data_IF_820507806117
#
_entry.id   IF_820507806117
#
_cell.length_a   1.000
_cell.length_b   1.000
_cell.length_c   1.000
_cell.angle_alpha   90.00
_cell.angle_beta   90.00
_cell.angle_gamma   90.00
#
_symmetry.space_group_name_H-M   'P 1'
#
loop_
_entity.id
_entity.type
_entity.pdbx_description
1 polymer ?
#
# COMPACT_ATOMS: atom_id res chain seq x y z
N UNK A 1 -0.29 12.96 1.42
CA UNK A 1 -0.76 12.10 0.40
C UNK A 1 -1.45 11.14 0.99
N UNK A 2 -1.91 11.46 2.57
CA UNK A 2 -3.48 10.74 2.56
C UNK A 2 -4.92 10.90 1.92
N UNK A 3 -4.77 12.20 1.86
CA UNK A 3 -6.34 12.74 1.58
C UNK A 3 -6.35 12.33 -0.21
N UNK A 4 -5.26 12.36 -1.60
CA UNK A 4 -5.35 12.21 -2.34
C UNK A 4 -5.74 10.38 -2.15
N UNK A 5 -5.09 9.82 -1.58
CA UNK A 5 -5.50 8.10 -1.59
C UNK A 5 -6.77 7.88 -0.85
N UNK A 6 -7.21 8.77 -0.11
CA UNK A 6 -8.32 8.64 0.32
C UNK A 6 -9.55 9.16 -0.70
N UNK A 7 -9.13 10.09 -1.70
CA UNK A 7 -10.20 10.45 -2.40
C UNK A 7 -10.21 9.80 -3.88
N UNK A 8 -9.20 8.40 -4.19
CA UNK A 8 -8.95 7.91 -5.08
C UNK A 8 -9.79 6.79 -4.66
N UNK A 9 -9.40 5.96 -3.55
CA UNK A 9 -10.28 4.88 -3.05
C UNK A 9 -11.69 5.27 -3.15
N UNK A 10 -11.97 6.44 -2.84
CA UNK A 10 -13.23 6.71 -2.90
C UNK A 10 -14.09 6.89 -4.16
N UNK A 11 -13.50 7.59 -5.10
CA UNK A 11 -13.46 7.57 -6.17
C UNK A 11 -13.65 6.59 -7.19
N UNK A 12 -12.61 5.30 -7.07
CA UNK A 12 -12.68 4.38 -7.67
C UNK A 12 -13.63 3.31 -6.84
N UNK A 13 -13.71 3.19 -6.25
CA UNK A 13 -15.31 2.04 -4.98
C UNK A 13 -16.59 2.76 -5.41
N UNK A 14 -16.92 4.02 -5.86
CA UNK A 14 -17.66 4.50 -6.77
C UNK A 14 -18.12 4.38 -8.35
N UNK A 15 -16.80 4.12 -9.08
CA UNK A 15 -16.66 3.87 -10.51
C UNK A 15 -17.10 2.26 -10.79
N UNK A 16 -16.53 1.67 -10.02
CA UNK A 16 -16.70 0.21 -9.75
C UNK A 16 -18.04 0.16 -10.85
N UNK A 17 -17.92 -0.62 -12.62
CA UNK A 17 -19.23 -0.79 -12.84
C UNK A 17 -19.84 -2.48 -11.97
N UNK A 18 -19.04 -3.14 -11.50
CA UNK A 18 -19.09 -4.34 -11.13
C UNK A 18 -19.52 -4.87 -9.21
N UNK A 19 -19.93 -3.57 -8.78
CA UNK A 19 -20.17 -3.23 -7.53
C UNK A 19 -21.78 -2.84 -7.40
N UNK A 20 -22.57 -3.81 -7.27
CA UNK A 20 -23.83 -3.30 -7.25
C UNK A 20 -24.11 -2.85 -5.92
N UNK A 21 -23.79 -3.19 -4.43
CA UNK A 21 -23.60 -2.38 -3.97
C UNK A 21 -22.96 -1.21 -3.53
N UNK A 22 -23.57 0.45 -3.78
CA UNK A 22 -22.46 1.45 -3.58
C UNK A 22 -22.59 2.00 -2.46
N UNK A 23 -21.55 1.59 -1.61
CA UNK A 23 -21.04 1.96 -0.28
C UNK A 23 -21.09 3.66 -0.18
N UNK A 24 -21.83 4.31 0.83
CA UNK A 24 -22.00 5.92 1.34
C UNK A 24 -20.13 6.47 1.04
N UNK A 25 -20.23 7.59 0.19
CA UNK A 25 -19.53 8.59 0.83
C UNK A 25 -19.18 8.85 2.27
N UNK A 26 -18.03 8.92 2.46
CA UNK A 26 -17.62 9.26 3.76
C UNK A 26 -17.53 8.20 5.11
N UNK A 27 -17.82 6.59 4.70
CA UNK A 27 -18.07 5.30 5.65
C UNK A 27 -16.71 5.26 5.48
N UNK A 28 -15.85 4.53 6.71
CA UNK A 28 -15.03 3.83 6.47
C UNK A 28 -15.20 1.95 5.86
N UNK A 29 -14.40 1.88 4.67
CA UNK A 29 -14.74 0.80 4.24
C UNK A 29 -13.80 -0.28 5.08
N UNK A 30 -14.27 -1.59 5.44
CA UNK A 30 -13.79 -2.49 5.97
C UNK A 30 -12.73 -3.44 4.65
N UNK A 31 -11.72 -3.58 5.35
CA UNK A 31 -10.68 -4.47 4.49
C UNK A 31 -11.63 -5.36 3.89
N UNK A 32 -11.62 -5.57 2.61
CA UNK A 32 -12.24 -6.72 1.44
C UNK A 32 -13.40 -6.53 1.09
N UNK A 33 -14.07 -5.25 1.51
CA UNK A 33 -15.40 -4.54 0.78
C UNK A 33 -14.85 -3.57 -0.27
N UNK A 34 -15.66 -4.13 -1.66
CA UNK A 34 -15.87 -2.94 -2.83
C UNK A 34 -14.32 -3.12 -3.26
N UNK A 35 -14.13 -2.14 -4.97
CA UNK A 35 -13.14 -2.34 -5.55
C UNK A 35 -11.90 -1.22 -4.62
N UNK A 36 -10.89 -1.98 -4.38
CA UNK A 36 -9.28 -2.07 -3.83
C UNK A 36 -8.62 -0.83 -5.02
N UNK A 37 -8.44 0.28 -4.81
CA UNK A 37 -7.58 1.22 -5.94
C UNK A 37 -6.28 0.34 -5.58
N UNK A 38 -5.78 -0.25 -6.82
CA UNK A 38 -4.21 -0.89 -6.76
C UNK A 38 -3.07 0.17 -7.11
N UNK A 39 -3.47 1.03 -8.63
CA UNK A 39 -2.39 1.46 -8.97
C UNK A 39 -3.22 2.85 -9.50
N UNK A 40 -2.16 3.81 -9.56
CA UNK A 40 -2.46 4.70 -10.97
C UNK A 40 -1.30 5.32 -11.21
N UNK A 41 -0.86 5.58 -12.82
CA UNK A 41 0.11 5.91 -13.77
C UNK A 41 -0.07 7.20 -14.14
N UNK A 42 1.31 7.91 -13.94
CA UNK A 42 1.07 9.23 -14.51
C UNK A 42 2.23 9.14 -15.67
N UNK A 43 2.76 10.27 -16.42
CA UNK A 43 3.72 10.47 -17.22
C UNK A 43 5.30 10.58 -16.65
N UNK A 44 5.29 10.56 -15.56
CA UNK A 44 6.36 11.03 -14.48
C UNK A 44 6.56 9.16 -13.88
N UNK A 45 5.30 8.78 -13.36
CA UNK A 45 5.92 7.15 -12.21
C UNK A 45 4.28 6.61 -12.46
N UNK A 46 4.58 5.74 -11.67
CA UNK A 46 3.53 5.02 -11.67
C UNK A 46 3.19 4.81 -9.99
N UNK A 47 2.44 4.82 -9.38
CA UNK A 47 2.23 4.51 -7.87
C UNK A 47 1.40 3.62 -7.40
N UNK A 48 2.14 2.66 -7.14
CA UNK A 48 1.38 0.92 -6.41
C UNK A 48 1.14 1.42 -5.25
N UNK A 49 -0.19 0.80 -5.01
CA UNK A 49 -0.66 0.67 -3.30
C UNK A 49 -1.34 -0.58 -2.76
N UNK A 50 -1.25 -0.75 -1.46
CA UNK A 50 -1.59 -1.65 -0.55
C UNK A 50 -2.21 -1.56 0.11
N UNK A 51 -3.62 -2.00 0.99
CA UNK A 51 -3.63 -1.52 2.06
C UNK A 51 -4.08 -2.87 3.02
N UNK A 52 -3.63 -3.43 3.78
CA UNK A 52 -3.35 -4.32 4.32
C UNK A 52 -4.62 -4.54 5.71
N UNK A 53 -5.12 -5.54 5.95
CA UNK A 53 -6.38 -5.55 7.09
C UNK A 53 -6.26 -4.32 8.16
N UNK A 54 -5.36 -4.44 8.88
CA UNK A 54 -4.47 -4.03 9.90
C UNK A 54 -4.44 -2.62 9.61
N UNK A 55 -4.65 -2.08 8.91
CA UNK A 55 -4.73 -0.40 8.44
C UNK A 55 -3.60 -0.19 8.01
N UNK A 56 -2.45 -1.09 7.89
CA UNK A 56 -1.08 -0.29 7.31
C UNK A 56 -1.44 -0.01 5.51
N UNK A 57 -0.72 1.06 5.17
CA UNK A 57 -0.71 1.62 3.66
C UNK A 57 0.82 1.35 3.14
N UNK A 58 0.84 0.32 2.29
CA UNK A 58 2.15 0.46 2.16
C UNK A 58 2.05 1.11 0.35
N UNK A 59 2.99 1.75 -0.22
CA UNK A 59 3.26 2.73 -1.31
C UNK A 59 4.47 2.56 -1.41
N UNK A 60 4.09 2.65 -2.86
CA UNK A 60 5.78 2.24 -3.71
C UNK A 60 5.43 3.04 -4.85
N UNK A 61 6.43 3.78 -5.50
CA UNK A 61 6.89 4.66 -6.16
C UNK A 61 7.78 4.19 -7.18
N UNK A 62 7.24 4.16 -8.54
CA UNK A 62 8.34 3.80 -10.07
C UNK A 62 8.29 4.27 -11.04
N UNK A 63 9.08 3.69 -11.92
CA UNK A 63 8.94 4.56 -13.22
C UNK A 63 7.53 3.62 -13.88
N UNK A 64 6.82 4.82 -14.99
CA UNK A 64 5.47 4.67 -15.42
C UNK A 64 5.97 3.09 -16.53
N UNK A 65 6.74 2.30 -17.14
CA UNK A 65 6.82 1.35 -17.79
C UNK A 65 6.89 0.25 -16.78
N UNK A 66 7.43 0.02 -15.12
CA UNK A 66 6.98 -0.64 -14.36
C UNK A 66 6.14 -1.64 -13.98
N UNK A 67 5.95 -2.73 -14.36
CA UNK A 67 4.89 -3.85 -14.21
C UNK A 67 4.03 -3.83 -12.84
N UNK A 68 3.35 -5.11 -12.90
CA UNK A 68 2.53 -5.13 -11.46
C UNK A 68 3.42 -5.52 -10.23
N UNK A 69 3.12 -4.93 -9.53
CA UNK A 69 4.13 -5.02 -7.95
C UNK A 69 3.29 -5.13 -6.80
N UNK A 70 2.19 -6.08 -7.29
CA UNK A 70 1.18 -6.47 -6.28
C UNK A 70 2.42 -7.87 -5.11
N UNK A 71 2.90 -8.31 -5.52
CA UNK A 71 3.69 -9.67 -4.83
C UNK A 71 4.58 -9.09 -4.14
N UNK A 72 5.66 -7.82 -5.11
CA UNK A 72 6.59 -7.07 -4.23
C UNK A 72 6.16 -6.11 -2.71
N UNK A 73 4.80 -6.02 -2.78
CA UNK A 73 4.24 -5.02 -1.88
C UNK A 73 3.94 -6.25 -0.65
N UNK A 74 3.12 -7.19 -1.02
CA UNK A 74 2.63 -8.22 -0.42
C UNK A 74 4.49 -8.49 0.36
N UNK A 75 5.80 -8.84 -0.20
CA UNK A 75 6.81 -9.08 0.22
C UNK A 75 7.47 -7.71 1.23
N UNK A 76 7.34 -7.31 1.09
CA UNK A 76 7.92 -5.45 1.86
C UNK A 76 6.61 -5.81 2.87
N UNK A 77 5.13 -6.19 2.59
CA UNK A 77 4.94 -6.18 4.27
C UNK A 77 5.58 -7.48 4.87
N UNK A 78 5.63 -8.53 4.65
CA UNK A 78 6.32 -9.74 5.21
C UNK A 78 7.52 -9.10 5.87
N UNK A 79 8.51 -8.74 5.41
CA UNK A 79 9.37 -7.86 5.71
C UNK A 79 9.15 -7.01 6.98
N UNK A 80 8.29 -6.23 6.76
CA UNK A 80 7.84 -4.89 7.89
C UNK A 80 6.94 -6.13 9.25
N UNK A 81 6.60 -7.17 9.01
CA UNK A 81 5.97 -8.20 9.98
C UNK A 81 7.42 -8.92 10.54
N UNK A 82 7.81 -8.77 10.07
CA UNK A 82 9.49 -10.18 10.66
C UNK A 82 10.38 -9.13 11.70
N UNK A 83 10.42 -7.94 11.06
CA UNK A 83 11.49 -6.69 11.82
C UNK A 83 10.65 -5.57 12.16
N UNK A 84 9.43 -5.32 12.33
CA UNK A 84 9.12 -4.47 12.73
C UNK A 84 8.32 -4.75 14.13
N UNK A 85 6.88 -5.55 13.11
CA UNK A 85 6.10 -5.93 14.03
C UNK A 85 5.97 -7.00 15.10
N UNK A 86 7.04 -7.29 14.80
CA UNK A 86 7.95 -8.91 16.15
C UNK A 86 8.97 -7.98 16.68
N UNK A 87 9.36 -6.93 16.75
CA UNK A 87 10.35 -6.40 17.37
C UNK A 87 9.61 -5.34 18.62
N UNK A 88 10.08 -5.87 19.72
CA UNK A 88 9.30 -5.77 21.04
C UNK A 88 9.69 -4.18 21.36
N UNK A 89 10.69 -3.83 20.80
CA UNK A 89 11.69 -2.33 21.27
C UNK A 89 10.32 -1.63 20.20
N UNK A 90 9.72 -1.60 19.68
CA UNK A 90 8.83 -0.97 18.35
C UNK A 90 7.90 -0.39 18.96
N UNK A 91 7.66 0.61 19.18
CA UNK A 91 6.43 1.71 19.32
C UNK A 91 5.76 1.48 18.07
N UNK A 92 4.33 1.54 18.19
CA UNK A 92 3.44 1.36 16.77
C UNK A 92 3.21 2.87 17.07
N UNK A 93 3.01 3.39 15.50
CA UNK A 93 3.35 5.19 15.69
C UNK A 93 4.14 5.93 15.57
N UNK A 94 5.53 5.17 16.06
CA UNK A 94 6.78 6.11 15.86
C UNK A 94 7.34 5.86 14.41
N UNK A 95 8.67 6.43 13.68
CA UNK A 95 9.39 5.89 12.67
C UNK A 95 9.93 4.71 12.75
N UNK A 96 10.08 3.86 12.01
CA UNK A 96 11.01 2.41 12.13
C UNK A 96 11.92 3.14 11.75
N UNK A 97 12.90 2.65 13.01
CA UNK A 97 14.52 2.93 13.04
C UNK A 97 15.31 1.30 13.05
N UNK A 98 14.35 0.34 12.87
CA UNK A 98 14.83 -0.89 12.62
C UNK A 98 16.48 -1.13 11.59
N UNK A 99 17.25 -1.03 11.98
CA UNK A 99 18.73 -0.97 10.91
C UNK A 99 18.41 -2.13 10.19
N UNK A 100 18.10 -3.36 10.18
CA UNK A 100 18.26 -5.03 9.38
C UNK A 100 17.13 -4.87 9.07
N UNK A 101 15.66 -4.40 9.17
CA UNK A 101 14.33 -3.75 8.54
C UNK A 101 14.72 -2.84 6.82
N UNK A 102 15.47 -1.93 7.13
CA UNK A 102 16.21 -0.73 6.26
C UNK A 102 17.26 -1.11 5.18
N UNK A 103 18.01 -2.31 5.72
CA UNK A 103 19.13 -2.90 5.16
C UNK A 103 18.83 -4.21 4.32
N UNK A 104 17.65 -4.56 4.70
CA UNK A 104 17.08 -5.89 4.33
C UNK A 104 16.12 -5.14 3.03
N UNK A 105 15.26 -4.02 3.65
CA UNK A 105 14.40 -3.49 2.49
C UNK A 105 15.28 -2.78 1.68
N UNK A 106 16.18 -2.32 1.29
CA UNK A 106 16.90 -1.40 0.03
C UNK A 106 17.27 -2.74 -0.48
N UNK A 107 17.96 -3.54 0.17
CA UNK A 107 18.70 -4.87 -0.42
C UNK A 107 17.80 -5.54 -1.74
N UNK A 108 16.04 -5.54 -1.09
CA UNK A 108 15.12 -6.38 -2.14
C UNK A 108 15.05 -5.16 -3.03
N UNK A 109 14.34 -4.04 -2.98
CA UNK A 109 13.93 -2.27 -3.46
C UNK A 109 15.16 -2.73 -5.15
N UNK A 110 16.35 -2.40 -4.74
CA UNK A 110 17.82 -2.53 -5.50
C UNK A 110 17.70 -3.52 -6.77
N UNK A 111 16.54 -4.77 -6.17
CA UNK A 111 16.48 -5.86 -6.86
C UNK A 111 15.38 -6.13 -8.03
N UNK A 112 14.06 -4.82 -7.30
CA UNK A 112 12.75 -4.61 -8.48
C UNK A 112 13.31 -3.74 -9.77
N UNK A 113 14.34 -3.41 -9.85
CA UNK A 113 15.02 -2.76 -11.21
C UNK A 113 15.67 -3.38 -12.40
#
# INVERSE_FOLDING_TARGET
MFGLLFSLKSLTSKMDPTCVEKVSLGVPQLPGQGCAFHSFRTNTYKLSFMVTPSGIKLILVTHPRTGDLRESLKYIYNLYVEYVVKNPLYAPGTPIRCELFNSTLDQYVRGLG
#
